data_IF_238370386797
#
_entry.id   IF_238370386797
#
_cell.length_a   1.000
_cell.length_b   1.000
_cell.length_c   1.000
_cell.angle_alpha   90.00
_cell.angle_beta   90.00
_cell.angle_gamma   90.00
#
_symmetry.space_group_name_H-M   'P 1'
#
loop_
_entity.id
_entity.type
_entity.pdbx_description
1 polymer ?
2 non-polymer ?
3 non-polymer ?
4 water ?
#
# COMPACT_ATOMS: atom_id res chain seq x y z
N UNK A 20 -19.02 18.16 3.59
CA UNK A 20 -18.60 17.34 2.41
C UNK A 20 -19.79 16.53 1.83
N UNK A 21 -20.41 17.06 0.78
CA UNK A 21 -21.51 16.38 0.07
C UNK A 21 -21.05 15.08 -0.68
N UNK A 22 -20.02 15.18 -1.55
CA UNK A 22 -19.50 14.05 -2.36
C UNK A 22 -18.54 13.10 -1.63
N UNK A 23 -18.36 11.91 -2.18
CA UNK A 23 -17.43 10.93 -1.61
C UNK A 23 -15.99 11.48 -1.62
N UNK A 24 -15.66 12.26 -2.64
CA UNK A 24 -14.39 12.95 -2.73
C UNK A 24 -14.33 13.90 -3.94
N UNK A 25 -13.53 14.96 -3.82
CA UNK A 25 -13.21 15.80 -4.97
C UNK A 25 -11.98 15.23 -5.70
N UNK A 26 -12.15 14.88 -6.98
CA UNK A 26 -11.10 14.32 -7.82
C UNK A 26 -10.81 15.20 -9.03
N UNK A 27 -9.53 15.47 -9.25
CA UNK A 27 -9.07 16.24 -10.37
C UNK A 27 -8.39 15.27 -11.40
N UNK A 28 -8.87 15.25 -12.63
CA UNK A 28 -8.39 14.36 -13.67
C UNK A 28 -7.53 15.17 -14.64
N UNK A 29 -6.27 14.78 -14.83
CA UNK A 29 -5.32 15.50 -15.63
C UNK A 29 -4.80 14.63 -16.76
N UNK A 30 -5.22 14.94 -17.98
CA UNK A 30 -4.89 14.12 -19.14
C UNK A 30 -5.06 14.98 -20.40
N UNK A 31 -4.25 14.78 -21.41
CA UNK A 31 -4.39 15.63 -22.60
C UNK A 31 -5.24 14.93 -23.62
N UNK A 32 -5.71 13.73 -23.30
CA UNK A 32 -6.56 13.01 -24.22
C UNK A 32 -8.00 13.23 -23.81
N UNK A 33 -8.71 14.01 -24.62
CA UNK A 33 -10.06 14.47 -24.27
C UNK A 33 -11.11 13.33 -24.07
N UNK A 34 -11.03 12.27 -24.86
CA UNK A 34 -12.00 11.17 -24.78
C UNK A 34 -11.78 10.37 -23.52
N UNK A 35 -10.54 10.38 -23.02
CA UNK A 35 -10.26 9.76 -21.74
C UNK A 35 -10.68 10.67 -20.59
N UNK A 36 -10.44 11.98 -20.72
CA UNK A 36 -11.02 12.93 -19.71
C UNK A 36 -12.55 12.75 -19.64
N UNK A 37 -13.22 12.69 -20.79
CA UNK A 37 -14.66 12.47 -20.82
C UNK A 37 -15.07 11.15 -20.13
N UNK A 38 -14.46 10.06 -20.52
CA UNK A 38 -14.79 8.75 -19.98
C UNK A 38 -14.63 8.69 -18.44
N UNK A 39 -13.48 9.14 -17.98
CA UNK A 39 -13.22 9.15 -16.57
C UNK A 39 -14.18 10.01 -15.80
N UNK A 40 -14.52 11.20 -16.31
CA UNK A 40 -15.37 12.05 -15.46
C UNK A 40 -16.79 11.57 -15.44
N UNK A 41 -17.25 11.00 -16.54
CA UNK A 41 -18.61 10.51 -16.57
C UNK A 41 -18.69 9.34 -15.57
N UNK A 42 -17.73 8.41 -15.59
CA UNK A 42 -17.80 7.27 -14.66
C UNK A 42 -17.73 7.70 -13.24
N UNK A 43 -16.72 8.52 -12.93
CA UNK A 43 -16.57 9.04 -11.60
C UNK A 43 -17.80 9.80 -11.13
N UNK A 44 -18.42 10.63 -11.98
CA UNK A 44 -19.59 11.36 -11.53
C UNK A 44 -20.76 10.43 -11.19
N UNK A 45 -20.89 9.37 -12.01
CA UNK A 45 -21.90 8.36 -11.82
C UNK A 45 -21.69 7.52 -10.57
N UNK A 46 -20.46 7.49 -10.06
CA UNK A 46 -20.13 6.83 -8.80
C UNK A 46 -20.28 7.82 -7.61
N UNK A 47 -20.63 9.08 -7.89
CA UNK A 47 -20.82 10.04 -6.83
C UNK A 47 -19.62 10.91 -6.47
N UNK A 48 -18.57 10.86 -7.27
CA UNK A 48 -17.40 11.76 -7.09
C UNK A 48 -17.67 13.10 -7.72
N UNK A 49 -17.20 14.17 -7.10
CA UNK A 49 -17.20 15.47 -7.68
C UNK A 49 -15.91 15.54 -8.52
N UNK A 50 -16.05 15.76 -9.82
CA UNK A 50 -14.89 15.68 -10.68
C UNK A 50 -14.58 16.99 -11.30
N UNK A 51 -13.30 17.34 -11.36
CA UNK A 51 -12.80 18.52 -12.07
C UNK A 51 -11.71 18.11 -13.07
N UNK A 52 -11.49 18.89 -14.13
CA UNK A 52 -10.62 18.37 -15.19
C UNK A 52 -9.53 19.35 -15.68
N UNK A 53 -8.43 18.83 -16.25
CA UNK A 53 -7.42 19.70 -16.86
C UNK A 53 -6.74 18.98 -17.99
N UNK A 54 -6.31 19.72 -18.99
CA UNK A 54 -5.73 19.10 -20.15
C UNK A 54 -4.23 19.29 -20.19
N UNK A 55 -3.68 20.03 -19.23
CA UNK A 55 -2.24 20.31 -19.16
C UNK A 55 -1.84 20.73 -17.73
N UNK A 56 -0.57 20.99 -17.51
CA UNK A 56 -0.07 21.29 -16.20
C UNK A 56 -0.52 22.65 -15.73
N UNK A 57 -0.58 23.64 -16.63
CA UNK A 57 -1.02 24.96 -16.16
C UNK A 57 -2.49 24.91 -15.66
N UNK A 58 -3.38 24.27 -16.42
CA UNK A 58 -4.76 24.17 -16.02
C UNK A 58 -4.89 23.34 -14.74
N UNK A 59 -4.00 22.33 -14.58
CA UNK A 59 -3.95 21.49 -13.37
C UNK A 59 -3.69 22.29 -12.09
N UNK A 60 -2.62 23.07 -12.07
CA UNK A 60 -2.29 23.95 -10.95
C UNK A 60 -3.44 24.96 -10.63
N UNK A 61 -3.99 25.65 -11.65
CA UNK A 61 -5.21 26.47 -11.48
C UNK A 61 -6.42 25.69 -10.89
N UNK A 62 -6.78 24.54 -11.46
CA UNK A 62 -7.95 23.86 -10.94
C UNK A 62 -7.72 23.33 -9.51
N UNK A 63 -6.50 22.88 -9.20
CA UNK A 63 -6.20 22.38 -7.86
C UNK A 63 -6.31 23.45 -6.77
N UNK A 64 -5.98 24.70 -7.09
CA UNK A 64 -6.10 25.81 -6.13
C UNK A 64 -7.54 26.25 -5.96
N UNK A 65 -8.33 26.17 -7.03
CA UNK A 65 -9.71 26.57 -6.96
C UNK A 65 -10.55 25.53 -6.21
N UNK A 66 -10.24 24.25 -6.41
CA UNK A 66 -11.15 23.16 -6.06
C UNK A 66 -10.61 22.25 -4.96
N UNK A 67 -9.33 22.40 -4.61
CA UNK A 67 -8.72 21.66 -3.48
C UNK A 67 -9.05 20.16 -3.47
N UNK A 68 -8.53 19.42 -4.46
CA UNK A 68 -8.94 18.03 -4.62
C UNK A 68 -8.40 17.11 -3.52
N UNK A 69 -9.09 15.98 -3.38
CA UNK A 69 -8.71 14.96 -2.43
C UNK A 69 -7.81 13.92 -3.10
N UNK A 70 -7.88 13.86 -4.42
CA UNK A 70 -7.08 12.93 -5.18
C UNK A 70 -6.87 13.49 -6.57
N UNK A 71 -5.76 13.12 -7.20
CA UNK A 71 -5.49 13.50 -8.57
C UNK A 71 -5.22 12.24 -9.40
N UNK A 72 -5.85 12.16 -10.56
CA UNK A 72 -5.58 11.13 -11.51
C UNK A 72 -4.85 11.77 -12.69
N UNK A 73 -3.66 11.31 -13.01
CA UNK A 73 -3.00 11.88 -14.15
C UNK A 73 -2.29 10.90 -15.01
N UNK A 74 -2.40 11.16 -16.30
CA UNK A 74 -1.69 10.39 -17.26
C UNK A 74 -0.21 10.71 -17.18
N UNK A 75 0.62 9.68 -17.19
CA UNK A 75 2.07 9.88 -17.21
C UNK A 75 2.52 10.44 -18.58
N UNK A 76 1.97 9.93 -19.67
CA UNK A 76 2.32 10.38 -21.01
C UNK A 76 1.57 11.67 -21.34
N UNK A 77 2.29 12.77 -21.44
CA UNK A 77 1.64 14.03 -21.76
C UNK A 77 2.57 14.87 -22.62
N UNK A 78 2.01 15.77 -23.43
CA UNK A 78 2.80 16.68 -24.27
C UNK A 78 3.63 17.69 -23.44
N UNK A 79 4.90 17.83 -23.80
CA UNK A 79 5.79 18.81 -23.20
C UNK A 79 6.43 18.43 -21.88
N UNK A 80 5.58 18.19 -20.87
CA UNK A 80 5.95 17.90 -19.49
C UNK A 80 5.16 16.66 -19.09
N UNK A 81 5.87 15.57 -18.73
CA UNK A 81 5.21 14.34 -18.30
C UNK A 81 4.53 14.46 -16.92
N UNK A 82 3.70 13.48 -16.60
CA UNK A 82 2.86 13.50 -15.40
C UNK A 82 3.60 13.57 -14.07
N UNK A 83 4.84 13.08 -14.03
CA UNK A 83 5.62 13.26 -12.79
C UNK A 83 5.91 14.73 -12.54
N UNK A 84 6.29 15.47 -13.59
CA UNK A 84 6.61 16.90 -13.47
C UNK A 84 5.46 17.78 -13.02
N UNK A 85 4.28 17.43 -13.51
CA UNK A 85 3.07 18.14 -13.15
C UNK A 85 2.74 17.91 -11.66
N UNK A 86 2.95 16.67 -11.22
CA UNK A 86 2.76 16.30 -9.82
C UNK A 86 3.78 16.99 -8.89
N UNK A 87 5.06 17.02 -9.29
CA UNK A 87 6.08 17.73 -8.52
C UNK A 87 5.67 19.16 -8.20
N UNK A 88 5.12 19.82 -9.22
CA UNK A 88 4.76 21.21 -9.12
C UNK A 88 3.49 21.42 -8.26
N UNK A 89 2.51 20.54 -8.41
CA UNK A 89 1.34 20.57 -7.53
C UNK A 89 1.78 20.41 -6.09
N UNK A 90 2.65 19.43 -5.86
CA UNK A 90 3.15 19.19 -4.50
C UNK A 90 4.00 20.31 -3.92
N UNK A 91 4.73 21.04 -4.76
CA UNK A 91 5.49 22.20 -4.27
C UNK A 91 4.55 23.34 -3.87
N UNK A 92 3.38 23.42 -4.51
CA UNK A 92 2.39 24.43 -4.13
C UNK A 92 1.59 24.07 -2.85
N UNK A 93 1.95 22.97 -2.20
CA UNK A 93 1.23 22.53 -1.00
C UNK A 93 0.02 21.62 -1.24
N UNK A 94 -0.30 21.33 -2.49
CA UNK A 94 -1.33 20.33 -2.80
C UNK A 94 -0.80 18.91 -2.58
N UNK A 95 -1.21 18.26 -1.49
CA UNK A 95 -0.63 16.96 -1.13
C UNK A 95 -1.52 15.74 -1.38
N UNK A 96 -2.64 15.96 -2.03
CA UNK A 96 -3.51 14.87 -2.42
C UNK A 96 -2.71 13.68 -3.03
N UNK A 97 -3.15 12.45 -2.76
CA UNK A 97 -2.50 11.32 -3.42
C UNK A 97 -2.90 11.25 -4.92
N UNK A 98 -2.05 10.60 -5.72
CA UNK A 98 -2.23 10.52 -7.16
C UNK A 98 -2.36 9.09 -7.60
N UNK A 99 -3.27 8.89 -8.54
CA UNK A 99 -3.33 7.68 -9.33
C UNK A 99 -2.80 7.98 -10.74
N UNK A 100 -1.80 7.23 -11.20
CA UNK A 100 -1.21 7.46 -12.53
C UNK A 100 -1.78 6.50 -13.55
N UNK A 101 -2.01 6.96 -14.77
CA UNK A 101 -2.37 6.08 -15.86
C UNK A 101 -1.09 5.95 -16.59
N UNK A 102 -0.59 4.72 -16.73
CA UNK A 102 0.76 4.51 -17.24
C UNK A 102 0.86 3.33 -18.21
N UNK A 103 1.81 3.41 -19.12
CA UNK A 103 2.05 2.35 -20.09
C UNK A 103 2.79 1.22 -19.41
N UNK A 104 2.62 -0.01 -19.90
CA UNK A 104 3.29 -1.17 -19.32
C UNK A 104 4.77 -1.28 -19.64
N UNK A 105 5.20 -0.73 -20.78
CA UNK A 105 6.60 -0.82 -21.23
C UNK A 105 7.57 -0.10 -20.29
N UNK A 106 7.07 0.94 -19.66
CA UNK A 106 7.83 1.75 -18.72
C UNK A 106 7.60 1.41 -17.25
N UNK A 107 7.37 0.16 -16.89
CA UNK A 107 7.07 -0.12 -15.48
C UNK A 107 8.31 -0.26 -14.62
N UNK A 108 9.25 -1.11 -15.04
CA UNK A 108 10.47 -1.28 -14.25
C UNK A 108 11.29 0.04 -14.12
N UNK A 109 11.24 0.90 -15.14
CA UNK A 109 11.97 2.17 -15.05
C UNK A 109 11.29 3.19 -14.13
N UNK A 110 9.95 3.18 -14.11
CA UNK A 110 9.17 4.22 -13.44
C UNK A 110 8.54 3.88 -12.08
N UNK A 111 8.74 2.64 -11.63
CA UNK A 111 8.17 2.09 -10.39
C UNK A 111 8.34 2.93 -9.11
N UNK A 112 9.49 3.60 -8.94
CA UNK A 112 9.76 4.44 -7.76
C UNK A 112 8.85 5.68 -7.72
N UNK A 113 8.72 6.37 -8.86
CA UNK A 113 7.85 7.54 -8.98
C UNK A 113 6.39 7.16 -8.82
N UNK A 114 6.03 6.03 -9.44
CA UNK A 114 4.67 5.53 -9.51
C UNK A 114 4.05 5.03 -8.19
N UNK A 115 4.88 4.74 -7.18
CA UNK A 115 4.38 4.17 -5.91
C UNK A 115 4.96 4.84 -4.66
N UNK A 116 5.54 6.03 -4.82
CA UNK A 116 6.04 6.74 -3.65
C UNK A 116 4.86 7.22 -2.82
N UNK A 117 5.02 7.20 -1.49
CA UNK A 117 4.03 7.76 -0.57
C UNK A 117 2.76 6.95 -0.63
N UNK A 118 1.65 7.61 -0.82
CA UNK A 118 0.42 6.89 -0.96
C UNK A 118 -0.17 7.03 -2.33
N UNK A 119 0.69 7.12 -3.34
CA UNK A 119 0.28 7.07 -4.76
C UNK A 119 0.16 5.64 -5.28
N UNK A 120 -0.56 5.48 -6.38
CA UNK A 120 -0.67 4.17 -7.03
C UNK A 120 -0.87 4.41 -8.55
N UNK A 121 -1.07 3.35 -9.34
CA UNK A 121 -1.16 3.47 -10.78
C UNK A 121 -2.06 2.42 -11.34
N UNK A 122 -2.60 2.65 -12.54
CA UNK A 122 -3.16 1.54 -13.38
C UNK A 122 -2.41 1.55 -14.71
N UNK A 123 -2.20 0.39 -15.29
CA UNK A 123 -1.56 0.30 -16.60
C UNK A 123 -2.57 0.40 -17.74
N UNK A 124 -2.18 1.04 -18.83
CA UNK A 124 -2.97 1.03 -20.06
C UNK A 124 -2.84 -0.31 -20.75
N UNK A 125 -3.92 -0.84 -21.34
CA UNK A 125 -5.34 -0.39 -21.32
C UNK A 125 -6.05 -0.75 -20.02
N UNK A 126 -6.65 0.23 -19.36
CA UNK A 126 -7.29 0.02 -18.05
C UNK A 126 -8.81 -0.13 -18.05
N UNK A 127 -9.29 -0.71 -16.95
CA UNK A 127 -10.71 -0.78 -16.74
C UNK A 127 -11.18 0.33 -15.78
N UNK A 128 -12.45 0.67 -15.82
CA UNK A 128 -12.96 1.65 -14.92
C UNK A 128 -13.11 1.09 -13.47
N UNK A 129 -13.49 -0.18 -13.36
CA UNK A 129 -13.49 -0.87 -12.10
C UNK A 129 -12.15 -0.70 -11.37
N UNK A 130 -11.05 -0.94 -12.09
CA UNK A 130 -9.77 -0.80 -11.51
C UNK A 130 -9.42 0.62 -11.07
N UNK A 131 -9.71 1.60 -11.91
CA UNK A 131 -9.47 2.99 -11.58
C UNK A 131 -10.24 3.34 -10.32
N UNK A 132 -11.53 2.98 -10.27
CA UNK A 132 -12.32 3.29 -9.11
C UNK A 132 -11.80 2.64 -7.80
N UNK A 133 -11.53 1.32 -7.85
CA UNK A 133 -10.93 0.60 -6.73
C UNK A 133 -9.63 1.18 -6.24
N UNK A 134 -8.74 1.60 -7.14
CA UNK A 134 -7.40 2.01 -6.70
C UNK A 134 -7.45 3.38 -6.11
N UNK A 135 -8.36 4.19 -6.66
CA UNK A 135 -8.73 5.49 -6.13
C UNK A 135 -9.29 5.39 -4.71
N UNK A 136 -10.20 4.45 -4.45
CA UNK A 136 -10.77 4.31 -3.10
C UNK A 136 -9.68 3.91 -2.10
N UNK A 137 -8.81 3.01 -2.49
CA UNK A 137 -7.71 2.64 -1.64
C UNK A 137 -6.79 3.83 -1.32
N UNK A 138 -6.33 4.61 -2.31
CA UNK A 138 -5.49 5.80 -1.97
C UNK A 138 -6.19 6.84 -1.06
N UNK A 139 -7.48 7.07 -1.29
CA UNK A 139 -8.30 7.96 -0.46
C UNK A 139 -8.36 7.48 1.00
N UNK A 140 -8.49 6.17 1.22
CA UNK A 140 -8.53 5.61 2.56
C UNK A 140 -7.18 5.74 3.23
N UNK A 141 -6.11 5.42 2.49
CA UNK A 141 -4.74 5.54 3.00
C UNK A 141 -4.39 6.99 3.40
N UNK A 142 -4.92 7.98 2.69
CA UNK A 142 -4.67 9.41 2.96
C UNK A 142 -5.46 10.05 4.12
N UNK A 143 -6.62 9.49 4.46
CA UNK A 143 -7.39 9.97 5.62
C UNK A 143 -6.75 9.55 6.94
N UNK A 144 -5.51 9.99 7.18
CA UNK A 144 -4.70 9.68 8.41
C UNK A 144 -4.65 8.19 8.81
N UNK A 151 -10.40 5.62 17.94
CA UNK A 151 -11.65 5.57 17.17
C UNK A 151 -12.80 6.36 17.82
N UNK A 152 -13.97 6.35 17.18
CA UNK A 152 -15.09 7.20 17.59
C UNK A 152 -16.25 6.45 18.26
N UNK A 153 -16.47 6.70 19.55
CA UNK A 153 -17.49 6.00 20.32
C UNK A 153 -18.37 6.94 21.16
N UNK A 154 -19.64 6.56 21.33
CA UNK A 154 -20.57 7.24 22.23
C UNK A 154 -21.30 6.28 23.17
N UNK A 155 -21.48 6.73 24.40
CA UNK A 155 -22.07 5.91 25.44
C UNK A 155 -23.11 6.74 26.15
N UNK A 156 -24.16 6.09 26.61
CA UNK A 156 -25.08 6.68 27.56
C UNK A 156 -25.80 5.57 28.32
N UNK A 157 -25.66 5.55 29.65
CA UNK A 157 -26.17 4.44 30.46
C UNK A 157 -25.71 3.09 29.84
N UNK A 158 -26.62 2.20 29.48
CA UNK A 158 -26.23 0.91 28.88
C UNK A 158 -26.33 0.88 27.33
N UNK A 159 -26.39 2.06 26.72
CA UNK A 159 -26.42 2.20 25.26
C UNK A 159 -25.04 2.63 24.74
N UNK A 160 -24.59 1.99 23.67
CA UNK A 160 -23.32 2.32 23.05
C UNK A 160 -23.44 2.38 21.55
N UNK A 161 -22.77 3.35 20.93
CA UNK A 161 -22.78 3.51 19.47
C UNK A 161 -21.37 3.70 18.92
N UNK A 162 -21.16 3.18 17.71
CA UNK A 162 -19.95 3.45 16.96
C UNK A 162 -20.35 4.30 15.76
N UNK A 163 -19.81 5.52 15.70
CA UNK A 163 -20.18 6.46 14.64
C UNK A 163 -19.67 6.07 13.27
N UNK A 164 -18.60 5.27 13.28
CA UNK A 164 -17.90 4.82 12.09
C UNK A 164 -18.64 3.69 11.35
N UNK A 165 -19.03 2.66 12.10
CA UNK A 165 -19.62 1.43 11.55
C UNK A 165 -21.15 1.38 11.66
N UNK A 166 -21.69 2.16 12.61
CA UNK A 166 -23.12 2.26 12.91
C UNK A 166 -23.65 1.13 13.84
N UNK A 167 -22.75 0.34 14.40
CA UNK A 167 -23.16 -0.70 15.34
C UNK A 167 -23.78 -0.09 16.59
N UNK A 168 -24.83 -0.72 17.10
CA UNK A 168 -25.46 -0.28 18.34
C UNK A 168 -25.53 -1.42 19.35
N UNK A 169 -25.33 -1.13 20.62
CA UNK A 169 -25.39 -2.15 21.69
C UNK A 169 -26.33 -1.72 22.83
N UNK A 170 -27.04 -2.68 23.41
CA UNK A 170 -27.96 -2.44 24.52
C UNK A 170 -27.72 -3.52 25.60
N UNK A 171 -27.14 -3.08 26.73
CA UNK A 171 -26.62 -3.98 27.79
C UNK A 171 -25.72 -5.08 27.22
N UNK A 172 -24.75 -4.68 26.40
CA UNK A 172 -23.85 -5.60 25.69
C UNK A 172 -24.37 -6.27 24.42
N UNK A 173 -25.69 -6.21 24.18
CA UNK A 173 -26.34 -6.94 23.07
C UNK A 173 -26.48 -6.13 21.78
N UNK A 174 -25.91 -6.63 20.65
CA UNK A 174 -26.04 -5.91 19.38
C UNK A 174 -27.49 -5.56 19.12
N UNK A 175 -27.73 -4.36 18.58
CA UNK A 175 -29.06 -3.96 18.15
C UNK A 175 -28.98 -3.43 16.73
N UNK A 176 -29.87 -3.94 15.88
CA UNK A 176 -29.92 -3.57 14.49
C UNK A 176 -30.86 -2.37 14.27
N UNK A 177 -30.29 -1.23 13.91
CA UNK A 177 -31.04 -0.02 13.58
C UNK A 177 -31.01 0.39 12.09
N UNK A 178 -32.10 0.94 11.60
CA UNK A 178 -32.06 1.53 10.29
C UNK A 178 -31.20 2.84 10.33
N UNK A 179 -30.75 3.33 9.15
CA UNK A 179 -29.97 4.61 9.15
C UNK A 179 -30.65 5.75 9.91
N UNK A 180 -31.96 5.90 9.73
CA UNK A 180 -32.73 6.93 10.40
C UNK A 180 -32.76 6.76 11.94
N UNK A 181 -32.96 5.52 12.39
CA UNK A 181 -33.06 5.17 13.80
C UNK A 181 -31.75 5.46 14.46
N UNK A 182 -30.68 5.22 13.72
CA UNK A 182 -29.33 5.51 14.17
C UNK A 182 -29.09 6.99 14.38
N UNK A 183 -29.38 7.77 13.35
CA UNK A 183 -29.30 9.24 13.39
C UNK A 183 -30.11 9.75 14.57
N UNK A 184 -31.32 9.23 14.72
CA UNK A 184 -32.21 9.61 15.83
C UNK A 184 -31.60 9.26 17.21
N UNK A 185 -31.13 8.03 17.39
CA UNK A 185 -30.52 7.65 18.65
C UNK A 185 -29.25 8.46 18.95
N UNK A 186 -28.41 8.69 17.94
CA UNK A 186 -27.22 9.53 18.08
C UNK A 186 -27.61 10.96 18.51
N UNK A 187 -28.63 11.53 17.88
CA UNK A 187 -29.13 12.87 18.26
C UNK A 187 -29.54 12.98 19.72
N UNK A 188 -30.27 11.98 20.23
CA UNK A 188 -30.63 11.91 21.67
C UNK A 188 -29.44 11.77 22.60
N UNK A 189 -28.48 10.91 22.26
CA UNK A 189 -27.30 10.61 23.11
C UNK A 189 -26.37 11.80 23.24
N UNK A 190 -26.00 12.40 22.11
CA UNK A 190 -25.23 13.65 22.06
C UNK A 190 -25.93 14.80 22.83
N UNK A 191 -27.26 14.82 22.81
CA UNK A 191 -28.03 15.82 23.54
C UNK A 191 -28.79 15.26 24.76
N UNK A 192 -28.23 14.23 25.38
CA UNK A 192 -28.81 13.65 26.58
C UNK A 192 -29.12 14.74 27.60
N UNK A 193 -30.33 14.69 28.13
CA UNK A 193 -30.76 15.70 29.09
C UNK A 193 -31.53 16.86 28.49
N UNK A 194 -31.43 17.06 27.17
CA UNK A 194 -32.09 18.19 26.51
C UNK A 194 -33.47 17.76 25.97
N UNK A 195 -34.50 18.53 26.27
CA UNK A 195 -35.82 18.26 25.68
C UNK A 195 -35.78 18.72 24.24
N UNK A 196 -35.98 17.78 23.35
CA UNK A 196 -35.94 18.00 21.92
C UNK A 196 -37.34 17.92 21.36
N UNK A 197 -37.75 18.99 20.69
CA UNK A 197 -39.09 19.08 20.11
C UNK A 197 -39.17 18.32 18.79
N UNK A 198 -40.37 17.89 18.42
CA UNK A 198 -40.55 17.19 17.15
C UNK A 198 -39.95 18.03 15.98
N UNK A 199 -40.29 19.34 15.87
CA UNK A 199 -39.67 20.12 14.78
C UNK A 199 -38.12 20.12 14.72
N UNK A 200 -37.44 20.34 15.84
CA UNK A 200 -35.96 20.19 15.88
C UNK A 200 -35.48 18.79 15.45
N UNK A 201 -36.17 17.77 15.94
CA UNK A 201 -35.79 16.41 15.57
C UNK A 201 -35.96 16.23 14.06
N UNK A 202 -37.10 16.70 13.54
CA UNK A 202 -37.42 16.49 12.15
C UNK A 202 -36.41 17.17 11.21
N UNK A 203 -36.09 18.42 11.51
CA UNK A 203 -35.05 19.14 10.80
C UNK A 203 -33.67 18.42 10.77
N UNK A 204 -33.27 17.79 11.85
CA UNK A 204 -31.92 17.27 11.95
C UNK A 204 -31.87 15.89 11.31
N UNK A 205 -32.82 15.03 11.70
CA UNK A 205 -32.85 13.67 11.21
C UNK A 205 -32.95 13.55 9.70
N UNK A 206 -33.75 14.38 9.07
CA UNK A 206 -33.90 14.37 7.60
C UNK A 206 -33.21 15.53 6.86
N UNK A 207 -32.27 16.21 7.55
CA UNK A 207 -31.42 17.25 6.95
C UNK A 207 -32.18 18.37 6.22
N UNK A 208 -33.33 18.78 6.76
CA UNK A 208 -34.14 19.85 6.16
C UNK A 208 -34.81 19.41 4.85
N UNK A 209 -34.62 18.17 4.43
CA UNK A 209 -35.17 17.79 3.16
C UNK A 209 -36.66 17.51 3.30
N UNK A 210 -37.07 17.18 4.52
CA UNK A 210 -38.41 16.70 4.79
C UNK A 210 -39.13 17.70 5.65
N UNK A 211 -40.36 18.01 5.29
CA UNK A 211 -41.12 19.00 6.05
C UNK A 211 -42.56 18.60 6.25
N UNK A 212 -42.83 17.31 6.26
CA UNK A 212 -44.21 16.82 6.34
C UNK A 212 -44.55 16.57 7.79
N UNK A 213 -45.56 15.73 8.01
CA UNK A 213 -46.11 15.58 9.36
C UNK A 213 -45.09 15.17 10.45
N UNK A 214 -45.11 15.92 11.56
CA UNK A 214 -44.31 15.63 12.74
C UNK A 214 -44.59 14.25 13.40
N UNK A 215 -45.72 13.61 13.08
CA UNK A 215 -46.03 12.26 13.62
C UNK A 215 -45.11 11.14 13.09
N UNK A 216 -44.39 11.42 12.01
CA UNK A 216 -43.25 10.63 11.60
C UNK A 216 -42.20 10.61 12.74
N UNK A 217 -41.99 11.72 13.42
CA UNK A 217 -41.09 11.74 14.56
C UNK A 217 -41.64 10.82 15.65
N UNK A 218 -42.95 10.86 15.86
CA UNK A 218 -43.58 10.00 16.84
C UNK A 218 -43.40 8.54 16.49
N UNK A 219 -43.54 8.19 15.22
CA UNK A 219 -43.34 6.81 14.76
C UNK A 219 -41.92 6.29 15.01
N UNK A 220 -40.92 7.11 14.62
CA UNK A 220 -39.50 6.74 14.80
C UNK A 220 -39.06 6.67 16.24
N UNK A 221 -39.52 7.60 17.06
CA UNK A 221 -39.24 7.49 18.49
C UNK A 221 -39.81 6.17 18.99
N UNK A 222 -41.00 5.84 18.52
CA UNK A 222 -41.68 4.58 18.88
C UNK A 222 -40.88 3.34 18.42
N UNK A 223 -40.34 3.37 17.19
CA UNK A 223 -39.51 2.25 16.73
C UNK A 223 -38.26 2.14 17.52
N UNK A 224 -37.64 3.30 17.75
CA UNK A 224 -36.43 3.39 18.55
C UNK A 224 -36.65 2.91 19.96
N UNK A 225 -37.78 3.28 20.59
CA UNK A 225 -38.01 2.83 21.97
C UNK A 225 -38.15 1.30 22.06
N UNK A 226 -38.71 0.71 21.01
CA UNK A 226 -38.97 -0.73 20.94
C UNK A 226 -37.70 -1.54 20.74
N UNK A 227 -36.64 -0.91 20.27
CA UNK A 227 -35.36 -1.59 20.06
C UNK A 227 -34.33 -1.32 21.16
N UNK A 228 -34.19 -0.07 21.61
CA UNK A 228 -33.16 0.24 22.63
C UNK A 228 -33.69 0.61 24.02
N UNK A 229 -34.99 0.77 24.14
CA UNK A 229 -35.60 1.24 25.38
C UNK A 229 -36.62 0.25 25.94
N UNK A 230 -36.10 -0.84 26.50
CA UNK A 230 -36.87 -2.05 26.75
C UNK A 230 -36.83 -2.52 28.23
N UNK A 231 -37.93 -2.29 28.95
CA UNK A 231 -38.09 -2.81 30.31
C UNK A 231 -37.33 -2.02 31.35
N UNK A 232 -37.47 -2.42 32.61
CA UNK A 232 -36.75 -1.78 33.72
C UNK A 232 -36.84 -0.22 33.68
N UNK A 233 -35.73 0.49 33.88
CA UNK A 233 -35.77 1.97 33.92
C UNK A 233 -35.96 2.55 32.51
N UNK A 234 -36.97 3.41 32.36
CA UNK A 234 -37.26 4.09 31.08
C UNK A 234 -36.22 5.19 30.80
N UNK A 235 -35.50 5.09 29.68
CA UNK A 235 -34.46 6.09 29.37
C UNK A 235 -34.95 7.21 28.44
N UNK A 236 -35.97 6.90 27.64
CA UNK A 236 -36.49 7.81 26.64
C UNK A 236 -37.89 8.31 27.01
N UNK A 237 -38.01 9.59 27.30
CA UNK A 237 -39.24 10.12 27.86
C UNK A 237 -39.96 11.10 26.94
N UNK A 238 -41.27 11.16 27.13
CA UNK A 238 -42.11 12.12 26.47
C UNK A 238 -42.55 13.14 27.50
N UNK A 239 -42.14 14.38 27.26
CA UNK A 239 -42.73 15.48 27.97
C UNK A 239 -43.87 15.94 27.06
N UNK A 240 -45.08 15.59 27.44
CA UNK A 240 -46.28 15.77 26.61
C UNK A 240 -46.54 17.24 26.25
N UNK A 241 -46.65 17.49 24.94
CA UNK A 241 -46.90 18.84 24.41
C UNK A 241 -45.63 19.62 24.11
N UNK A 242 -44.47 19.07 24.51
CA UNK A 242 -43.19 19.80 24.43
C UNK A 242 -42.17 19.05 23.59
N UNK A 243 -41.89 17.79 23.96
CA UNK A 243 -40.97 16.99 23.16
C UNK A 243 -40.49 15.73 23.85
N UNK A 244 -39.33 15.24 23.39
CA UNK A 244 -38.72 14.03 23.93
C UNK A 244 -37.37 14.30 24.59
N UNK A 245 -37.04 13.52 25.61
CA UNK A 245 -35.74 13.64 26.26
C UNK A 245 -35.16 12.29 26.67
N UNK A 246 -33.86 12.12 26.41
CA UNK A 246 -33.15 10.95 26.85
C UNK A 246 -32.48 11.30 28.16
N UNK A 247 -32.96 10.64 29.23
CA UNK A 247 -32.57 10.91 30.61
C UNK A 247 -32.85 9.68 31.48
N UNK A 248 -32.06 9.55 32.55
CA UNK A 248 -32.31 8.53 33.55
C UNK A 248 -33.61 8.95 34.27
N UNK A 249 -34.50 7.97 34.66
CA UNK A 249 -35.72 8.25 35.41
C UNK A 249 -35.31 8.68 36.83
N UNK B 21 22.41 -15.74 -4.52
CA UNK B 21 21.05 -15.85 -3.92
C UNK B 21 19.97 -15.40 -4.92
N UNK B 22 18.81 -16.11 -4.96
CA UNK B 22 17.72 -15.50 -5.76
C UNK B 22 17.21 -14.18 -5.17
N UNK B 23 16.58 -13.37 -6.00
CA UNK B 23 15.96 -12.14 -5.53
C UNK B 23 14.85 -12.47 -4.49
N UNK B 24 14.06 -13.52 -4.73
CA UNK B 24 13.10 -14.01 -3.78
C UNK B 24 12.57 -15.38 -4.18
N UNK B 25 12.06 -16.13 -3.21
CA UNK B 25 11.31 -17.35 -3.43
C UNK B 25 9.84 -17.02 -3.54
N UNK B 26 9.24 -17.33 -4.69
CA UNK B 26 7.82 -17.09 -4.98
C UNK B 26 7.06 -18.40 -5.19
N UNK B 27 5.93 -18.52 -4.54
CA UNK B 27 5.04 -19.64 -4.77
C UNK B 27 3.83 -19.18 -5.61
N UNK B 28 3.63 -19.82 -6.76
CA UNK B 28 2.51 -19.52 -7.63
C UNK B 28 1.43 -20.57 -7.44
N UNK B 29 0.21 -20.14 -7.09
CA UNK B 29 -0.93 -21.02 -6.86
C UNK B 29 -2.07 -20.69 -7.84
N UNK B 30 -2.35 -21.61 -8.77
CA UNK B 30 -3.36 -21.39 -9.82
C UNK B 30 -3.72 -22.79 -10.39
N UNK B 31 -4.95 -22.99 -10.79
CA UNK B 31 -5.34 -24.31 -11.26
C UNK B 31 -5.34 -24.29 -12.77
N UNK B 32 -5.00 -23.16 -13.35
CA UNK B 32 -4.86 -23.06 -14.80
C UNK B 32 -3.36 -23.27 -15.16
N UNK B 33 -3.08 -24.43 -15.77
CA UNK B 33 -1.72 -24.88 -15.98
C UNK B 33 -0.87 -23.95 -16.89
N UNK B 34 -1.46 -23.45 -17.96
CA UNK B 34 -0.80 -22.57 -18.90
C UNK B 34 -0.46 -21.23 -18.22
N UNK B 35 -1.22 -20.82 -17.22
CA UNK B 35 -0.92 -19.59 -16.49
C UNK B 35 0.17 -19.87 -15.45
N UNK B 36 0.12 -21.04 -14.83
CA UNK B 36 1.25 -21.51 -14.02
C UNK B 36 2.53 -21.55 -14.85
N UNK B 37 2.48 -22.15 -16.04
CA UNK B 37 3.68 -22.15 -16.87
C UNK B 37 4.19 -20.72 -17.18
N UNK B 38 3.33 -19.85 -17.72
CA UNK B 38 3.72 -18.50 -18.07
C UNK B 38 4.34 -17.71 -16.94
N UNK B 39 3.68 -17.75 -15.79
CA UNK B 39 4.18 -17.01 -14.65
C UNK B 39 5.55 -17.50 -14.19
N UNK B 40 5.75 -18.81 -14.16
CA UNK B 40 6.99 -19.30 -13.62
C UNK B 40 8.14 -19.11 -14.55
N UNK B 41 7.94 -19.33 -15.86
CA UNK B 41 8.97 -19.05 -16.84
C UNK B 41 9.36 -17.56 -16.74
N UNK B 42 8.39 -16.64 -16.70
CA UNK B 42 8.75 -15.22 -16.62
C UNK B 42 9.53 -14.90 -15.40
N UNK B 43 9.03 -15.37 -14.28
CA UNK B 43 9.64 -15.07 -13.03
C UNK B 43 11.03 -15.65 -12.99
N UNK B 44 11.22 -16.87 -13.52
CA UNK B 44 12.53 -17.48 -13.49
C UNK B 44 13.52 -16.68 -14.34
N UNK B 45 13.03 -16.17 -15.46
CA UNK B 45 13.86 -15.38 -16.34
C UNK B 45 14.22 -14.05 -15.80
N UNK B 46 13.45 -13.56 -14.83
CA UNK B 46 13.74 -12.36 -14.06
C UNK B 46 14.63 -12.66 -12.83
N UNK B 47 14.98 -13.92 -12.60
CA UNK B 47 15.89 -14.26 -11.48
C UNK B 47 15.24 -14.72 -10.17
N UNK B 48 13.92 -14.92 -10.18
CA UNK B 48 13.19 -15.45 -9.02
C UNK B 48 13.26 -16.99 -8.95
N UNK B 49 13.24 -17.53 -7.75
CA UNK B 49 13.15 -18.96 -7.52
C UNK B 49 11.65 -19.24 -7.39
N UNK B 50 11.11 -20.03 -8.31
CA UNK B 50 9.66 -20.19 -8.38
C UNK B 50 9.30 -21.61 -8.03
N UNK B 51 8.24 -21.77 -7.24
CA UNK B 51 7.67 -23.07 -6.93
C UNK B 51 6.19 -22.99 -7.29
N UNK B 52 5.53 -24.13 -7.56
CA UNK B 52 4.13 -24.04 -8.03
C UNK B 52 3.18 -24.98 -7.31
N UNK B 53 1.87 -24.71 -7.39
CA UNK B 53 0.82 -25.57 -6.82
C UNK B 53 -0.48 -25.34 -7.55
N UNK B 54 -1.25 -26.40 -7.74
CA UNK B 54 -2.45 -26.32 -8.58
C UNK B 54 -3.72 -26.24 -7.72
N UNK B 55 -3.58 -26.28 -6.39
CA UNK B 55 -4.68 -26.31 -5.42
C UNK B 55 -4.23 -25.98 -3.96
N UNK B 56 -5.16 -25.88 -3.05
CA UNK B 56 -4.85 -25.49 -1.69
C UNK B 56 -3.97 -26.49 -0.98
N UNK B 57 -4.24 -27.78 -1.15
CA UNK B 57 -3.45 -28.78 -0.44
C UNK B 57 -1.99 -28.70 -0.91
N UNK B 58 -1.77 -28.66 -2.22
CA UNK B 58 -0.40 -28.58 -2.77
C UNK B 58 0.29 -27.31 -2.33
N UNK B 59 -0.49 -26.22 -2.18
CA UNK B 59 0.01 -24.91 -1.71
C UNK B 59 0.53 -24.96 -0.28
N UNK B 60 -0.21 -25.56 0.64
CA UNK B 60 0.22 -25.68 2.01
C UNK B 60 1.49 -26.56 2.10
N UNK B 61 1.57 -27.65 1.31
CA UNK B 61 2.77 -28.52 1.29
C UNK B 61 3.98 -27.79 0.74
N UNK B 62 3.83 -27.11 -0.40
CA UNK B 62 4.97 -26.43 -0.98
C UNK B 62 5.46 -25.26 -0.09
N UNK B 63 4.55 -24.57 0.59
CA UNK B 63 4.95 -23.44 1.45
C UNK B 63 5.75 -23.88 2.69
N UNK B 64 5.45 -25.05 3.23
CA UNK B 64 6.24 -25.60 4.32
C UNK B 64 7.61 -26.10 3.87
N UNK B 65 7.68 -26.67 2.67
CA UNK B 65 8.94 -27.18 2.15
C UNK B 65 9.87 -26.06 1.70
N UNK B 66 9.32 -24.99 1.13
CA UNK B 66 10.12 -23.99 0.44
C UNK B 66 10.11 -22.59 1.05
N UNK B 67 9.29 -22.38 2.08
CA UNK B 67 9.25 -21.10 2.79
C UNK B 67 9.30 -19.88 1.86
N UNK B 68 8.20 -19.59 1.15
CA UNK B 68 8.26 -18.49 0.20
C UNK B 68 8.25 -17.08 0.80
N UNK B 69 8.79 -16.15 0.04
CA UNK B 69 8.79 -14.74 0.39
C UNK B 69 7.57 -14.05 -0.15
N UNK B 70 6.89 -14.67 -1.13
CA UNK B 70 5.67 -14.11 -1.68
C UNK B 70 4.81 -15.19 -2.33
N UNK B 71 3.49 -14.98 -2.33
CA UNK B 71 2.58 -15.90 -2.95
C UNK B 71 1.76 -15.15 -4.00
N UNK B 72 1.67 -15.75 -5.19
CA UNK B 72 0.79 -15.27 -6.23
C UNK B 72 -0.33 -16.31 -6.34
N UNK B 73 -1.56 -15.86 -6.19
CA UNK B 73 -2.67 -16.76 -6.32
C UNK B 73 -3.90 -16.21 -7.01
N UNK B 74 -4.48 -17.08 -7.82
CA UNK B 74 -5.65 -16.73 -8.52
C UNK B 74 -6.83 -16.77 -7.54
N UNK B 75 -7.61 -15.69 -7.50
CA UNK B 75 -8.82 -15.66 -6.73
C UNK B 75 -9.84 -16.72 -7.19
N UNK B 76 -9.96 -16.96 -8.50
CA UNK B 76 -10.90 -17.95 -9.03
C UNK B 76 -10.29 -19.34 -9.03
N UNK B 77 -10.73 -20.19 -8.13
CA UNK B 77 -10.22 -21.55 -8.11
C UNK B 77 -11.33 -22.55 -7.81
N UNK B 78 -11.19 -23.78 -8.33
CA UNK B 78 -12.18 -24.83 -8.09
C UNK B 78 -12.30 -25.14 -6.58
N UNK B 79 -13.53 -25.28 -6.10
CA UNK B 79 -13.81 -25.73 -4.74
C UNK B 79 -13.68 -24.68 -3.64
N UNK B 80 -12.47 -24.14 -3.51
CA UNK B 80 -12.07 -23.18 -2.46
C UNK B 80 -11.36 -22.01 -3.16
N UNK B 81 -11.93 -20.81 -3.06
CA UNK B 81 -11.30 -19.65 -3.68
C UNK B 81 -9.97 -19.22 -3.04
N UNK B 82 -9.29 -18.29 -3.71
CA UNK B 82 -7.97 -17.83 -3.35
C UNK B 82 -7.83 -17.17 -2.00
N UNK B 83 -8.89 -16.55 -1.51
CA UNK B 83 -8.91 -16.06 -0.14
C UNK B 83 -8.83 -17.17 0.90
N UNK B 84 -9.64 -18.22 0.74
CA UNK B 84 -9.60 -19.38 1.64
C UNK B 84 -8.24 -20.08 1.72
N UNK B 85 -7.61 -20.22 0.58
CA UNK B 85 -6.28 -20.82 0.50
C UNK B 85 -5.26 -19.98 1.27
N UNK B 86 -5.39 -18.65 1.12
CA UNK B 86 -4.55 -17.71 1.85
C UNK B 86 -4.83 -17.72 3.36
N UNK B 87 -6.09 -17.77 3.78
CA UNK B 87 -6.41 -17.88 5.22
C UNK B 87 -5.70 -19.07 5.90
N UNK B 88 -5.77 -20.23 5.22
CA UNK B 88 -5.20 -21.47 5.72
C UNK B 88 -3.70 -21.35 5.85
N UNK B 89 -3.03 -20.86 4.79
CA UNK B 89 -1.59 -20.61 4.81
C UNK B 89 -1.21 -19.72 5.98
N UNK B 90 -1.86 -18.56 6.06
CA UNK B 90 -1.62 -17.67 7.18
C UNK B 90 -1.88 -18.27 8.58
N UNK B 91 -2.80 -19.21 8.69
CA UNK B 91 -3.05 -19.88 9.98
C UNK B 91 -1.89 -20.84 10.34
N UNK B 92 -1.21 -21.36 9.31
CA UNK B 92 -0.01 -22.18 9.53
C UNK B 92 1.27 -21.36 9.78
N UNK B 93 1.15 -20.04 9.91
CA UNK B 93 2.31 -19.20 10.23
C UNK B 93 3.09 -18.73 9.00
N UNK B 94 2.66 -19.15 7.81
CA UNK B 94 3.18 -18.56 6.57
C UNK B 94 2.65 -17.13 6.37
N UNK B 95 3.48 -16.13 6.66
CA UNK B 95 3.03 -14.72 6.59
C UNK B 95 3.48 -13.94 5.37
N UNK B 96 4.06 -14.62 4.38
CA UNK B 96 4.46 -13.95 3.17
C UNK B 96 3.31 -13.08 2.61
N UNK B 97 3.62 -11.92 2.02
CA UNK B 97 2.57 -11.17 1.30
C UNK B 97 2.08 -11.89 0.01
N UNK B 98 0.88 -11.54 -0.44
CA UNK B 98 0.26 -12.18 -1.56
C UNK B 98 -0.09 -11.14 -2.62
N UNK B 99 -0.03 -11.60 -3.87
CA UNK B 99 -0.49 -10.91 -5.05
C UNK B 99 -1.63 -11.75 -5.64
N UNK B 100 -2.85 -11.20 -5.68
CA UNK B 100 -3.97 -11.93 -6.29
C UNK B 100 -4.09 -11.67 -7.79
N UNK B 101 -4.45 -12.68 -8.56
CA UNK B 101 -4.92 -12.46 -9.93
C UNK B 101 -6.42 -12.48 -9.79
N UNK B 102 -7.09 -11.45 -10.26
CA UNK B 102 -8.52 -11.28 -9.96
C UNK B 102 -9.27 -10.71 -11.18
N UNK B 103 -10.54 -11.07 -11.29
CA UNK B 103 -11.40 -10.57 -12.36
C UNK B 103 -11.82 -9.16 -12.01
N UNK B 104 -12.12 -8.35 -13.02
CA UNK B 104 -12.52 -6.97 -12.78
C UNK B 104 -13.94 -6.79 -12.29
N UNK B 105 -14.83 -7.71 -12.65
CA UNK B 105 -16.26 -7.67 -12.25
C UNK B 105 -16.45 -7.73 -10.73
N UNK B 106 -15.53 -8.40 -10.06
CA UNK B 106 -15.57 -8.55 -8.61
C UNK B 106 -14.70 -7.55 -7.82
N UNK B 107 -14.51 -6.32 -8.29
CA UNK B 107 -13.54 -5.47 -7.61
C UNK B 107 -14.12 -4.75 -6.41
N UNK B 108 -15.23 -4.06 -6.58
CA UNK B 108 -15.87 -3.38 -5.44
C UNK B 108 -16.31 -4.33 -4.31
N UNK B 109 -16.66 -5.57 -4.64
CA UNK B 109 -17.05 -6.53 -3.59
C UNK B 109 -15.84 -7.08 -2.81
N UNK B 110 -14.70 -7.24 -3.49
CA UNK B 110 -13.57 -7.99 -2.94
C UNK B 110 -12.39 -7.15 -2.46
N UNK B 111 -12.51 -5.82 -2.60
CA UNK B 111 -11.43 -4.85 -2.34
C UNK B 111 -10.76 -4.95 -0.96
N UNK B 112 -11.52 -5.34 0.07
CA UNK B 112 -11.02 -5.46 1.45
C UNK B 112 -10.07 -6.64 1.61
N UNK B 113 -10.45 -7.79 1.07
CA UNK B 113 -9.59 -8.97 1.07
C UNK B 113 -8.37 -8.82 0.18
N UNK B 114 -8.54 -8.18 -0.98
CA UNK B 114 -7.50 -7.98 -1.98
C UNK B 114 -6.37 -7.00 -1.58
N UNK B 115 -6.58 -6.14 -0.60
CA UNK B 115 -5.59 -5.12 -0.25
C UNK B 115 -5.29 -5.00 1.24
N UNK B 116 -5.74 -5.95 2.05
CA UNK B 116 -5.39 -5.99 3.49
C UNK B 116 -3.89 -6.23 3.68
N UNK B 117 -3.32 -5.60 4.70
CA UNK B 117 -1.93 -5.84 5.07
C UNK B 117 -1.00 -5.30 4.01
N UNK B 118 -0.08 -6.14 3.54
CA UNK B 118 0.79 -5.74 2.45
C UNK B 118 0.52 -6.57 1.20
N UNK B 119 -0.72 -6.96 1.01
CA UNK B 119 -1.15 -7.68 -0.19
C UNK B 119 -1.54 -6.72 -1.33
N UNK B 120 -1.47 -7.20 -2.56
CA UNK B 120 -1.95 -6.41 -3.68
C UNK B 120 -2.51 -7.36 -4.75
N UNK B 121 -3.01 -6.83 -5.87
CA UNK B 121 -3.62 -7.65 -6.91
C UNK B 121 -3.28 -7.11 -8.30
N UNK B 122 -3.46 -7.95 -9.33
CA UNK B 122 -3.61 -7.48 -10.71
C UNK B 122 -4.91 -8.04 -11.27
N UNK B 123 -5.54 -7.32 -12.19
CA UNK B 123 -6.82 -7.73 -12.73
C UNK B 123 -6.61 -8.44 -14.06
N UNK B 124 -7.42 -9.45 -14.33
CA UNK B 124 -7.37 -10.13 -15.64
C UNK B 124 -8.07 -9.30 -16.70
N UNK B 125 -7.54 -9.28 -17.93
CA UNK B 125 -6.28 -9.90 -18.44
C UNK B 125 -5.07 -9.06 -18.05
N UNK B 126 -4.06 -9.70 -17.45
CA UNK B 126 -2.91 -8.98 -16.93
C UNK B 126 -1.64 -9.05 -17.79
N UNK B 127 -0.72 -8.15 -17.49
CA UNK B 127 0.58 -8.16 -18.14
C UNK B 127 1.67 -8.69 -17.21
N UNK B 128 2.74 -9.24 -17.75
CA UNK B 128 3.83 -9.72 -16.88
C UNK B 128 4.60 -8.55 -16.28
N UNK B 129 4.76 -7.46 -17.02
CA UNK B 129 5.33 -6.27 -16.44
C UNK B 129 4.62 -5.88 -15.17
N UNK B 130 3.29 -5.84 -15.20
CA UNK B 130 2.58 -5.46 -14.02
C UNK B 130 2.74 -6.48 -12.86
N UNK B 131 2.73 -7.77 -13.19
CA UNK B 131 2.87 -8.78 -12.16
C UNK B 131 4.19 -8.59 -11.45
N UNK B 132 5.26 -8.44 -12.22
CA UNK B 132 6.60 -8.29 -11.67
C UNK B 132 6.74 -7.04 -10.80
N UNK B 133 6.28 -5.90 -11.33
CA UNK B 133 6.31 -4.64 -10.57
C UNK B 133 5.53 -4.71 -9.26
N UNK B 134 4.35 -5.34 -9.25
CA UNK B 134 3.54 -5.34 -8.02
C UNK B 134 4.10 -6.29 -7.00
N UNK B 135 4.70 -7.38 -7.48
CA UNK B 135 5.48 -8.30 -6.69
C UNK B 135 6.68 -7.60 -6.02
N UNK B 136 7.46 -6.80 -6.76
CA UNK B 136 8.63 -6.14 -6.16
C UNK B 136 8.19 -5.16 -5.06
N UNK B 137 7.11 -4.47 -5.31
CA UNK B 137 6.62 -3.56 -4.29
C UNK B 137 6.19 -4.30 -3.01
N UNK B 138 5.37 -5.37 -3.12
CA UNK B 138 5.00 -6.11 -1.89
C UNK B 138 6.21 -6.73 -1.14
N UNK B 139 7.21 -7.21 -1.91
CA UNK B 139 8.46 -7.69 -1.31
C UNK B 139 9.23 -6.60 -0.53
N UNK B 140 9.24 -5.38 -1.05
CA UNK B 140 9.91 -4.27 -0.39
C UNK B 140 9.17 -3.84 0.87
N UNK B 141 7.83 -3.80 0.79
CA UNK B 141 6.98 -3.40 1.93
C UNK B 141 7.11 -4.42 3.07
N UNK B 142 7.30 -5.71 2.74
CA UNK B 142 7.46 -6.78 3.74
C UNK B 142 8.83 -6.89 4.42
N UNK B 143 9.88 -6.28 3.84
CA UNK B 143 11.20 -6.24 4.50
C UNK B 143 11.24 -5.30 5.72
N UNK B 144 11.06 -5.89 6.91
CA UNK B 144 10.79 -5.18 8.19
C UNK B 144 9.58 -4.22 8.08
N UNK B 153 24.77 -0.22 7.43
CA UNK B 153 25.81 0.79 7.69
C UNK B 153 27.00 0.25 8.48
N UNK B 154 27.95 -0.32 7.76
CA UNK B 154 29.24 -0.69 8.32
C UNK B 154 30.15 0.52 8.37
N UNK B 155 30.85 0.66 9.47
CA UNK B 155 31.80 1.74 9.64
C UNK B 155 33.15 1.14 9.99
N UNK B 156 34.22 1.77 9.49
CA UNK B 156 35.55 1.53 10.02
C UNK B 156 36.36 2.81 9.87
N UNK B 157 36.97 3.28 10.96
CA UNK B 157 37.72 4.54 10.96
C UNK B 157 36.86 5.60 10.26
N UNK B 158 37.34 6.16 9.14
CA UNK B 158 36.54 7.14 8.38
C UNK B 158 35.88 6.59 7.13
N UNK B 159 35.78 5.27 7.05
CA UNK B 159 35.16 4.63 5.93
C UNK B 159 33.77 4.18 6.36
N UNK B 160 32.80 4.38 5.47
CA UNK B 160 31.45 3.91 5.69
C UNK B 160 30.90 3.24 4.46
N UNK B 161 30.11 2.19 4.66
CA UNK B 161 29.47 1.44 3.54
C UNK B 161 28.01 1.13 3.84
N UNK B 162 27.19 1.17 2.80
CA UNK B 162 25.81 0.70 2.88
C UNK B 162 25.72 -0.60 2.09
N UNK B 163 25.41 -1.69 2.77
CA UNK B 163 25.35 -3.00 2.12
C UNK B 163 24.20 -3.14 1.14
N UNK B 164 23.16 -2.33 1.34
CA UNK B 164 21.94 -2.35 0.55
C UNK B 164 22.11 -1.68 -0.83
N UNK B 165 22.75 -0.50 -0.85
CA UNK B 165 22.81 0.34 -2.04
C UNK B 165 24.21 0.29 -2.67
N UNK B 166 25.21 -0.03 -1.84
CA UNK B 166 26.62 -0.12 -2.24
C UNK B 166 27.37 1.22 -2.27
N UNK B 167 26.77 2.26 -1.71
CA UNK B 167 27.42 3.55 -1.58
C UNK B 167 28.58 3.44 -0.62
N UNK B 168 29.68 4.10 -0.96
CA UNK B 168 30.83 4.14 -0.08
C UNK B 168 31.20 5.61 0.21
N UNK B 169 31.64 5.88 1.45
CA UNK B 169 32.10 7.21 1.85
C UNK B 169 33.49 7.19 2.50
N UNK B 170 34.27 8.23 2.18
CA UNK B 170 35.61 8.40 2.74
C UNK B 170 35.76 9.82 3.31
N UNK B 171 35.79 9.91 4.64
CA UNK B 171 35.77 11.18 5.35
C UNK B 171 34.57 12.03 4.88
N UNK B 172 33.41 11.38 4.81
CA UNK B 172 32.17 12.04 4.39
C UNK B 172 31.97 12.08 2.87
N UNK B 173 33.05 11.90 2.11
CA UNK B 173 33.00 12.08 0.65
C UNK B 173 32.63 10.78 -0.10
N UNK B 174 31.58 10.83 -0.93
CA UNK B 174 31.18 9.67 -1.76
C UNK B 174 32.34 9.11 -2.57
N UNK B 175 32.50 7.78 -2.56
CA UNK B 175 33.51 7.13 -3.38
C UNK B 175 32.82 6.11 -4.28
N UNK B 176 33.18 6.14 -5.55
CA UNK B 176 32.63 5.24 -6.52
C UNK B 176 33.49 3.96 -6.68
N UNK B 177 32.93 2.81 -6.34
CA UNK B 177 33.63 1.52 -6.39
C UNK B 177 32.93 0.53 -7.34
N UNK B 178 33.71 -0.25 -8.05
CA UNK B 178 33.13 -1.32 -8.87
C UNK B 178 32.58 -2.42 -7.92
N UNK B 179 31.69 -3.30 -8.42
CA UNK B 179 31.18 -4.40 -7.57
C UNK B 179 32.24 -5.23 -6.85
N UNK B 180 33.40 -5.39 -7.47
CA UNK B 180 34.47 -6.24 -6.93
C UNK B 180 35.24 -5.50 -5.82
N UNK B 181 35.49 -4.23 -6.04
CA UNK B 181 36.14 -3.35 -5.07
C UNK B 181 35.26 -3.24 -3.84
N UNK B 182 33.95 -3.25 -4.06
CA UNK B 182 33.02 -3.11 -2.95
C UNK B 182 33.11 -4.36 -2.08
N UNK B 183 32.87 -5.52 -2.69
CA UNK B 183 33.03 -6.82 -2.05
C UNK B 183 34.34 -6.91 -1.28
N UNK B 184 35.44 -6.48 -1.92
CA UNK B 184 36.78 -6.49 -1.33
C UNK B 184 36.83 -5.54 -0.15
N UNK B 185 36.29 -4.33 -0.29
CA UNK B 185 36.30 -3.43 0.86
C UNK B 185 35.50 -4.01 2.06
N UNK B 186 34.31 -4.53 1.78
CA UNK B 186 33.45 -5.12 2.81
C UNK B 186 34.18 -6.27 3.54
N UNK B 187 34.83 -7.13 2.77
CA UNK B 187 35.55 -8.27 3.32
C UNK B 187 36.63 -7.85 4.33
N UNK B 188 37.38 -6.79 3.99
CA UNK B 188 38.40 -6.19 4.90
C UNK B 188 37.76 -5.56 6.16
N UNK B 189 36.67 -4.81 5.99
CA UNK B 189 35.99 -4.13 7.11
C UNK B 189 35.41 -5.14 8.10
N UNK B 190 34.58 -6.06 7.59
CA UNK B 190 34.02 -7.14 8.41
C UNK B 190 35.11 -7.99 9.13
N UNK B 191 36.29 -8.12 8.52
CA UNK B 191 37.43 -8.83 9.12
C UNK B 191 38.57 -7.88 9.53
N UNK B 192 38.24 -6.64 9.88
CA UNK B 192 39.25 -5.68 10.36
C UNK B 192 40.22 -6.35 11.39
N UNK B 193 41.52 -6.14 11.24
CA UNK B 193 42.50 -6.71 12.15
C UNK B 193 42.96 -8.12 11.81
N UNK B 194 42.28 -8.79 10.88
CA UNK B 194 42.67 -10.13 10.45
C UNK B 194 43.57 -10.07 9.21
N UNK B 195 44.68 -10.83 9.25
CA UNK B 195 45.57 -10.92 8.08
C UNK B 195 44.96 -11.89 7.07
N UNK B 196 44.68 -11.36 5.88
CA UNK B 196 43.94 -12.05 4.84
C UNK B 196 44.87 -12.32 3.68
N UNK B 197 45.09 -13.60 3.41
CA UNK B 197 46.02 -13.98 2.39
C UNK B 197 45.36 -13.83 1.01
N UNK B 198 46.19 -13.72 -0.01
CA UNK B 198 45.69 -13.59 -1.35
C UNK B 198 44.74 -14.73 -1.71
N UNK B 199 45.10 -16.01 -1.39
CA UNK B 199 44.16 -17.09 -1.73
C UNK B 199 42.79 -16.99 -1.07
N UNK B 200 42.76 -16.62 0.23
CA UNK B 200 41.48 -16.42 0.96
C UNK B 200 40.69 -15.28 0.32
N UNK B 201 41.37 -14.22 -0.09
CA UNK B 201 40.67 -13.08 -0.69
C UNK B 201 40.12 -13.48 -2.04
N UNK B 202 40.90 -14.22 -2.80
CA UNK B 202 40.52 -14.68 -4.14
C UNK B 202 39.28 -15.61 -4.15
N UNK B 203 39.26 -16.58 -3.25
CA UNK B 203 38.08 -17.43 -3.08
C UNK B 203 36.80 -16.62 -2.71
N UNK B 204 36.96 -15.60 -1.87
CA UNK B 204 35.81 -14.95 -1.29
C UNK B 204 35.24 -13.98 -2.26
N UNK B 205 36.12 -13.24 -2.92
CA UNK B 205 35.69 -12.14 -3.75
C UNK B 205 35.03 -12.59 -5.04
N UNK B 206 35.47 -13.72 -5.59
CA UNK B 206 34.91 -14.22 -6.82
C UNK B 206 34.12 -15.50 -6.58
N UNK B 207 33.80 -15.74 -5.30
CA UNK B 207 32.90 -16.87 -4.89
C UNK B 207 33.32 -18.28 -5.33
N UNK B 208 34.62 -18.54 -5.40
CA UNK B 208 35.16 -19.83 -5.89
C UNK B 208 35.03 -20.04 -7.38
N UNK B 209 34.50 -19.06 -8.11
CA UNK B 209 34.38 -19.24 -9.53
C UNK B 209 35.72 -19.07 -10.23
N UNK B 210 36.61 -18.29 -9.62
CA UNK B 210 37.84 -17.89 -10.29
C UNK B 210 38.99 -18.59 -9.59
N UNK B 211 39.90 -19.17 -10.39
CA UNK B 211 41.08 -19.81 -9.85
C UNK B 211 42.41 -19.45 -10.51
N UNK B 212 42.51 -18.25 -11.11
CA UNK B 212 43.72 -17.85 -11.84
C UNK B 212 44.69 -17.10 -10.93
N UNK B 213 45.57 -16.32 -11.54
CA UNK B 213 46.68 -15.72 -10.80
C UNK B 213 46.23 -14.84 -9.64
N UNK B 214 46.85 -15.06 -8.49
CA UNK B 214 46.64 -14.23 -7.29
C UNK B 214 46.98 -12.74 -7.46
N UNK B 215 47.78 -12.38 -8.46
CA UNK B 215 48.16 -10.96 -8.67
C UNK B 215 46.99 -10.06 -9.11
N UNK B 216 45.86 -10.67 -9.48
CA UNK B 216 44.59 -9.98 -9.60
C UNK B 216 44.19 -9.42 -8.22
N UNK B 217 44.50 -10.16 -7.16
CA UNK B 217 44.22 -9.66 -5.82
C UNK B 217 45.12 -8.45 -5.59
N UNK B 218 46.36 -8.54 -6.07
CA UNK B 218 47.27 -7.41 -5.89
C UNK B 218 46.78 -6.17 -6.63
N UNK B 219 46.26 -6.34 -7.83
CA UNK B 219 45.68 -5.20 -8.57
C UNK B 219 44.48 -4.56 -7.86
N UNK B 220 43.54 -5.40 -7.38
CA UNK B 220 42.35 -4.89 -6.70
C UNK B 220 42.64 -4.18 -5.38
N UNK B 221 43.51 -4.75 -4.55
CA UNK B 221 43.97 -4.07 -3.36
C UNK B 221 44.59 -2.73 -3.71
N UNK B 222 45.37 -2.70 -4.79
CA UNK B 222 45.95 -1.43 -5.30
C UNK B 222 44.87 -0.42 -5.75
N UNK B 223 43.86 -0.86 -6.51
CA UNK B 223 42.81 0.07 -6.88
C UNK B 223 42.10 0.57 -5.64
N UNK B 224 41.78 -0.34 -4.73
CA UNK B 224 41.03 -0.01 -3.54
C UNK B 224 41.81 0.96 -2.62
N UNK B 225 43.13 0.77 -2.48
CA UNK B 225 43.91 1.75 -1.72
C UNK B 225 43.87 3.13 -2.36
N UNK B 226 43.86 3.18 -3.69
CA UNK B 226 43.88 4.44 -4.42
C UNK B 226 42.57 5.23 -4.21
N UNK B 227 41.47 4.52 -3.98
CA UNK B 227 40.16 5.15 -3.77
C UNK B 227 39.77 5.43 -2.29
N UNK B 228 40.07 4.52 -1.37
CA UNK B 228 39.64 4.70 0.01
C UNK B 228 40.73 4.83 1.08
N UNK B 229 41.98 4.58 0.75
CA UNK B 229 43.06 4.66 1.73
C UNK B 229 43.98 5.83 1.44
N UNK B 230 43.41 7.03 1.44
CA UNK B 230 44.09 8.23 0.97
C UNK B 230 44.27 9.31 2.05
N UNK B 231 44.19 8.92 3.32
CA UNK B 231 44.27 9.86 4.44
C UNK B 231 45.67 9.97 5.00
N UNK B 232 45.80 10.67 6.14
CA UNK B 232 47.08 10.82 6.85
C UNK B 232 47.70 9.45 7.13
N UNK B 233 46.95 8.68 7.93
CA UNK B 233 47.38 7.37 8.40
C UNK B 233 46.97 6.24 7.43
N UNK B 234 47.89 5.32 7.17
CA UNK B 234 47.63 4.17 6.29
C UNK B 234 46.69 3.19 7.00
N UNK B 235 45.55 2.87 6.39
CA UNK B 235 44.60 1.90 6.98
C UNK B 235 44.75 0.44 6.49
N UNK B 236 45.21 0.29 5.24
CA UNK B 236 45.32 -0.99 4.55
C UNK B 236 46.80 -1.39 4.37
N UNK B 237 47.21 -2.44 5.06
CA UNK B 237 48.61 -2.79 5.13
C UNK B 237 48.96 -4.09 4.44
N UNK B 238 50.20 -4.19 4.00
CA UNK B 238 50.72 -5.39 3.39
C UNK B 238 51.67 -5.97 4.39
N UNK B 239 51.39 -7.20 4.79
CA UNK B 239 52.38 -7.94 5.55
C UNK B 239 53.00 -8.84 4.51
N UNK B 240 54.21 -8.48 4.10
CA UNK B 240 54.83 -9.05 2.91
C UNK B 240 55.07 -10.54 3.08
N UNK B 241 54.59 -11.31 2.10
CA UNK B 241 54.75 -12.78 2.09
C UNK B 241 53.59 -13.51 2.73
N UNK B 242 52.66 -12.76 3.32
CA UNK B 242 51.62 -13.34 4.17
C UNK B 242 50.25 -12.90 3.76
N UNK B 243 50.02 -11.59 3.72
CA UNK B 243 48.72 -11.08 3.32
C UNK B 243 48.50 -9.60 3.53
N UNK B 244 47.23 -9.22 3.55
CA UNK B 244 46.85 -7.85 3.77
C UNK B 244 45.97 -7.74 5.03
N UNK B 245 45.98 -6.57 5.66
CA UNK B 245 45.17 -6.38 6.85
C UNK B 245 44.73 -4.94 6.93
N UNK B 246 43.53 -4.74 7.44
CA UNK B 246 42.95 -3.41 7.61
C UNK B 246 43.00 -3.18 9.09
N UNK B 247 43.78 -2.19 9.49
CA UNK B 247 43.95 -1.85 10.88
C UNK B 247 44.26 -0.36 10.95
N UNK B 248 43.57 0.32 11.89
CA UNK B 248 43.73 1.74 12.10
C UNK B 248 44.95 1.87 12.98
N UNK B 249 46.09 2.36 12.43
CA UNK B 249 47.33 2.34 13.22
C UNK B 249 47.31 3.39 14.35
X LIG C 1 -14.00 21.37 -15.02
X LIG C 1 -14.34 20.36 -16.03
X LIG C 1 -15.19 21.76 -14.26
X LIG C 1 -12.96 20.85 -14.15
X LIG C 1 -13.49 22.57 -15.65
X LIG D 1 -25.09 10.77 11.60
X LIG D 1 -26.05 9.69 11.83
X LIG D 1 -25.71 12.06 11.90
X LIG D 1 -23.90 10.58 12.44
X LIG D 1 -24.67 10.73 10.21
X LIG E 1 29.29 -9.26 -0.45
X LIG E 1 30.14 -10.44 -0.63
X LIG E 1 28.04 -9.72 0.18
X LIG E 1 30.02 -8.28 0.36
X LIG E 1 28.94 -8.55 -1.70
X LIG F 1 7.46 -26.98 -8.34
X LIG F 1 6.81 -28.30 -8.20
X LIG F 1 7.13 -26.16 -7.20
X LIG F 1 8.91 -27.15 -8.45
X LIG F 1 6.92 -26.37 -9.60
X LIG G 1 46.68 -19.53 2.97
X LIG G 1 46.98 -20.67 3.85
X LIG G 1 45.63 -19.98 2.06
X LIG G 1 46.08 -18.46 3.79
X LIG G 1 47.88 -19.09 2.26
X LIG H 1 52.83 -11.73 -0.69
X LIG H 1 52.31 -10.28 -0.70
X LIG H 1 51.30 -10.01 0.44
X LIG H 1 53.63 -12.06 -1.85
X LIG H 1 53.39 -9.34 -0.65
#
# INVERSE_FOLDING_TARGET
GTHXRKGVDLVTAGTPGENTTPEARVLVVDDEANIVELLSVSLKFQGFEVYTATNGAQALDRARETRPDAVILDVXMPGMDGFGVLRRLRADGIDAPALFLTARDSLQDKIAGLTLGGDDYVTKPFSLEEVVARLRVILRRAGKGNKEPRNVRLTFADIELDEETHEVWKAGQPVSLSPTEFTLLRYFVINAGTVLSKPKILDHVWRYDFGGDVNVVESYVSYLRRKIDTGEKRLLHTLRGVGYVLREPR
GTHXRKGVDLVTAGTPGENTTPEARVLVVDDEANIVELLSVSLKFQGFEVYTATNGAQALDRARETRPDAVILDVXMPGMDGFGVLRRLRADGIDAPALFLTARDSLQDKIAGLTLGGDDYVTKPFSLEEVVARLRVILRRAGKGNKEPRNVRLTFADIELDEETHEVWKAGQPVSLSPTEFTLLRYFVINAGTVLSKPKILDHVWRYDFGGDVNVVESYVSYLRRKIDTGEKRLLHTLRGVGYVLREPR
SO4 S O1 O2 O3 O4
SO4 S O1 O2 O3 O4
SO4 S O1 O2 O3 O4
SO4 S O1 O2 O3 O4
SO4 S O1 O2 O3 O4
PGR C1 C2 C3 O1 O2
#
